data_IF_702503149802
#
_entry.id   IF_702503149802
#
_cell.length_a   1.000
_cell.length_b   1.000
_cell.length_c   1.000
_cell.angle_alpha   90.00
_cell.angle_beta   90.00
_cell.angle_gamma   90.00
#
_symmetry.space_group_name_H-M   'P 1'
#
loop_
_entity.id
_entity.type
_entity.pdbx_description
1 polymer ?
#
# COMPACT_ATOMS: atom_id res chain seq x y z
N UNK A 1 13.32 36.63 -18.22
CA UNK A 1 14.17 36.10 -17.79
C UNK A 1 13.49 34.63 -17.28
N UNK A 2 14.48 33.90 -17.65
CA UNK A 2 13.82 32.43 -17.76
C UNK A 2 13.99 32.15 -16.28
N UNK A 3 12.89 32.00 -15.55
CA UNK A 3 12.71 31.22 -14.44
C UNK A 3 13.17 30.03 -14.60
N UNK A 4 14.30 30.08 -13.64
CA UNK A 4 15.30 28.72 -13.55
C UNK A 4 13.88 27.77 -12.66
N UNK A 5 13.12 26.98 -13.00
CA UNK A 5 12.18 26.13 -12.38
C UNK A 5 13.16 25.16 -11.62
N UNK A 6 13.33 24.67 -10.62
CA UNK A 6 14.02 23.56 -10.10
C UNK A 6 12.81 22.65 -10.28
N UNK A 7 13.22 21.61 -11.67
CA UNK A 7 12.25 20.37 -11.81
C UNK A 7 12.53 19.58 -10.82
N UNK A 8 11.91 19.34 -9.65
CA UNK A 8 12.33 18.02 -8.76
C UNK A 8 12.12 17.18 -9.57
N UNK A 9 13.16 16.10 -9.65
CA UNK A 9 13.01 14.40 -10.25
C UNK A 9 11.94 14.23 -9.63
N UNK A 10 10.75 13.70 -10.20
CA UNK A 10 10.08 12.96 -9.37
C UNK A 10 10.57 11.44 -9.49
N UNK A 11 10.18 10.42 -8.78
CA UNK A 11 10.45 9.23 -8.36
C UNK A 11 9.92 8.40 -9.89
N UNK A 12 9.96 7.95 -10.44
CA UNK A 12 8.72 7.33 -11.29
C UNK A 12 7.77 6.09 -10.27
N UNK A 13 6.91 6.22 -10.30
CA UNK A 13 5.65 5.25 -9.49
C UNK A 13 6.31 3.89 -9.35
N UNK A 14 6.25 3.63 -10.45
CA UNK A 14 7.02 1.43 -9.91
C UNK A 14 8.41 1.83 -9.29
N UNK A 15 9.26 2.81 -9.03
CA UNK A 15 10.00 3.07 -8.50
C UNK A 15 9.80 3.05 -6.73
N UNK A 16 8.86 3.42 -6.53
CA UNK A 16 8.45 4.07 -5.34
C UNK A 16 7.89 2.95 -4.12
N UNK A 17 7.53 3.21 -2.91
CA UNK A 17 7.36 1.54 -2.07
C UNK A 17 6.19 1.64 -1.57
N UNK A 18 5.76 0.60 -1.86
CA UNK A 18 4.47 0.54 -1.44
C UNK A 18 4.44 -0.36 0.18
N UNK A 19 3.62 0.42 0.87
CA UNK A 19 3.42 0.17 2.84
C UNK A 19 2.56 -0.28 2.17
N UNK A 20 2.44 -1.53 3.69
CA UNK A 20 1.44 -1.93 4.74
C UNK A 20 0.93 -1.73 6.02
N UNK A 21 0.78 -0.85 6.28
CA UNK A 21 1.22 -0.70 8.00
C UNK A 21 0.04 -0.94 8.86
N UNK A 22 -0.35 -2.25 9.59
CA UNK A 22 -1.01 -3.29 10.20
C UNK A 22 -0.40 -3.34 12.09
N UNK A 23 -1.78 -2.90 12.87
CA UNK A 23 -1.48 -2.83 13.63
C UNK A 23 -2.80 -3.97 14.32
N UNK A 24 -1.68 -4.81 14.96
CA UNK A 24 -3.27 -5.75 15.52
C UNK A 24 -3.75 -5.30 16.90
N UNK A 25 -5.04 -6.14 16.58
CA UNK A 25 -5.24 -5.74 18.15
C UNK A 25 -4.83 -6.75 19.75
N UNK A 26 -3.78 -7.21 19.26
CA UNK A 26 -2.74 -7.84 20.10
C UNK A 26 -1.77 -6.47 20.71
N UNK A 27 -1.53 -5.75 19.76
CA UNK A 27 -0.56 -4.56 19.74
C UNK A 27 0.42 -4.97 18.78
N UNK A 28 0.48 -6.14 18.31
CA UNK A 28 1.81 -5.93 17.11
C UNK A 28 1.78 -5.09 16.08
N UNK A 29 2.89 -4.80 15.45
CA UNK A 29 2.78 -4.06 14.55
C UNK A 29 3.62 -4.52 13.65
N UNK A 30 3.21 -4.96 12.79
CA UNK A 30 3.73 -5.25 11.12
C UNK A 30 3.67 -4.16 9.85
N UNK A 31 4.81 -3.99 9.43
CA UNK A 31 4.90 -3.06 8.40
C UNK A 31 5.86 -3.55 7.15
N UNK A 32 5.00 -3.62 6.10
CA UNK A 32 5.35 -4.64 4.93
C UNK A 32 5.39 -3.28 3.89
N UNK A 33 6.79 -3.64 3.46
CA UNK A 33 7.24 -3.18 1.99
C UNK A 33 7.89 -3.84 0.90
N UNK A 34 7.26 -2.89 -0.16
CA UNK A 34 7.55 -4.10 -1.41
C UNK A 34 7.73 -2.63 -2.51
N UNK A 35 8.63 -2.73 -3.53
CA UNK A 35 8.67 -1.64 -4.42
C UNK A 35 7.17 -1.81 -4.76
N UNK A 36 6.69 -1.03 -5.96
CA UNK A 36 5.52 -0.83 -6.55
C UNK A 36 5.32 -1.50 -7.35
N UNK A 37 6.66 -1.68 -8.26
CA UNK A 37 6.45 -2.86 -9.39
C UNK A 37 6.57 -4.33 -9.20
N UNK A 38 6.75 -4.61 -7.75
CA UNK A 38 6.85 -5.87 -7.34
C UNK A 38 5.94 -6.01 -6.64
N UNK A 39 4.69 -5.02 -6.23
CA UNK A 39 3.27 -5.20 -5.74
C UNK A 39 2.40 -5.11 -6.73
N UNK A 40 2.79 -4.71 -8.19
CA UNK A 40 1.67 -4.96 -8.90
C UNK A 40 1.97 -6.42 -9.71
N UNK A 41 3.13 -6.84 -10.36
CA UNK A 41 3.42 -7.80 -10.62
C UNK A 41 2.79 -9.14 -9.34
N UNK A 42 3.24 -9.06 -8.45
CA UNK A 42 2.51 -9.89 -7.03
C UNK A 42 1.23 -10.25 -7.62
N UNK A 43 0.19 -8.75 -7.78
CA UNK A 43 -1.10 -9.24 -7.85
C UNK A 43 -1.47 -9.00 -9.32
N UNK A 44 -0.79 -9.15 -10.46
CA UNK A 44 -0.73 -9.38 -11.81
C UNK A 44 -0.93 -11.05 -11.87
N UNK A 45 0.18 -11.71 -10.81
CA UNK A 45 0.50 -12.82 -11.00
C UNK A 45 -0.88 -14.03 -10.24
N UNK A 46 -1.19 -13.42 -8.59
CA UNK A 46 -1.86 -14.04 -8.31
C UNK A 46 -3.44 -13.92 -7.40
N UNK A 47 -3.16 -12.40 -7.66
CA UNK A 47 -4.32 -11.71 -7.44
C UNK A 47 -4.55 -11.08 -6.00
N UNK A 48 -3.49 -11.16 -4.85
CA UNK A 48 -3.29 -11.41 -3.97
C UNK A 48 -1.73 -11.15 -3.35
N UNK A 49 -1.87 -10.08 -2.65
CA UNK A 49 -0.45 -9.71 -2.46
C UNK A 49 -0.45 -11.09 -0.78
N UNK A 50 1.22 -10.84 -0.12
CA UNK A 50 1.51 -12.23 0.80
C UNK A 50 1.35 -11.45 1.84
N UNK A 51 0.39 -11.27 2.64
CA UNK A 51 0.18 -10.29 3.54
C UNK A 51 -0.23 -11.83 4.79
N UNK A 52 -0.12 -11.49 6.22
CA UNK A 52 -0.44 -11.74 7.21
C UNK A 52 -1.82 -12.10 7.93
N UNK A 53 -2.16 -13.07 7.34
CA UNK A 53 -3.69 -13.58 7.49
C UNK A 53 -4.74 -13.31 8.54
N UNK A 54 -3.38 -13.96 9.66
CA UNK A 54 -3.79 -13.94 11.07
C UNK A 54 -4.10 -12.84 11.74
N UNK A 55 -3.38 -12.03 11.30
CA UNK A 55 -3.83 -10.48 11.89
C UNK A 55 -5.17 -9.58 10.90
N UNK A 56 -5.37 -10.47 9.91
CA UNK A 56 -6.42 -9.77 9.03
C UNK A 56 -7.77 -10.33 8.71
N UNK A 57 -7.60 -11.53 9.74
CA UNK A 57 -8.84 -12.28 9.58
C UNK A 57 -10.52 -11.67 9.83
N UNK A 58 -10.38 -10.50 10.48
CA UNK A 58 -11.77 -9.58 10.51
C UNK A 58 -12.26 -8.97 9.31
N UNK A 59 -10.80 -8.65 8.13
CA UNK A 59 -11.00 -7.72 7.21
C UNK A 59 -11.59 -8.54 6.04
N UNK A 60 -12.62 -7.95 5.23
CA UNK A 60 -12.58 -8.43 3.70
C UNK A 60 -11.48 -8.08 2.87
N UNK A 61 -10.54 -9.39 3.25
CA UNK A 61 -9.53 -9.31 2.05
C UNK A 61 -9.69 -9.00 0.49
N UNK A 62 -10.88 -9.78 -0.19
CA UNK A 62 -10.82 -10.07 -0.96
C UNK A 62 -11.05 -8.33 -1.54
N UNK A 63 -12.26 -7.69 -0.87
CA UNK A 63 -11.85 -6.07 -1.61
C UNK A 63 -11.14 -5.24 -0.58
N UNK A 64 -10.46 -5.74 0.00
CA UNK A 64 -9.24 -4.72 0.07
C UNK A 64 -7.78 -4.82 -1.15
N UNK A 65 -8.16 -6.08 -1.27
CA UNK A 65 -7.00 -6.30 -2.33
C UNK A 65 -7.54 -5.69 -3.71
N UNK A 66 -9.11 -5.51 -4.05
CA UNK A 66 -9.38 -4.65 -5.14
C UNK A 66 -9.18 -3.17 -5.05
N UNK A 67 -9.68 -3.02 -3.74
CA UNK A 67 -9.11 -1.59 -3.58
C UNK A 67 -7.63 -0.94 -4.59
N UNK A 68 -6.67 -1.80 -3.47
CA UNK A 68 -5.25 -1.87 -3.90
C UNK A 68 -4.93 -2.08 -5.36
N UNK A 69 -5.51 -2.68 -5.90
CA UNK A 69 -5.36 -2.70 -7.42
C UNK A 69 -5.62 -1.82 -8.40
N UNK A 70 -6.84 -1.28 -7.79
CA UNK A 70 -7.09 -0.26 -8.57
C UNK A 70 -6.37 1.15 -8.81
N UNK A 71 -6.08 1.10 -7.11
CA UNK A 71 -5.11 2.45 -6.84
C UNK A 71 -3.76 2.30 -7.29
N UNK A 72 -2.98 1.03 -7.47
CA UNK A 72 -2.06 0.62 -8.33
C UNK A 72 -1.95 0.98 -9.77
N UNK A 73 -3.04 0.98 -10.53
CA UNK A 73 -3.55 0.95 -12.09
C UNK A 73 -3.63 2.12 -12.17
N UNK A 74 -4.16 3.22 -11.21
CA UNK A 74 -4.14 4.37 -11.48
C UNK A 74 -3.28 5.18 -11.10
N UNK A 75 -2.38 4.72 -10.39
CA UNK A 75 -1.09 5.29 -10.23
C UNK A 75 -0.92 6.15 -9.00
N UNK A 76 -1.96 5.76 -7.99
CA UNK A 76 -2.56 6.56 -6.77
C UNK A 76 -1.19 6.57 -6.21
N UNK A 77 -0.60 8.01 -5.95
CA UNK A 77 0.65 8.49 -4.85
C UNK A 77 -0.19 8.81 -3.51
N UNK A 78 0.49 8.33 -2.04
CA UNK A 78 -0.49 8.47 -1.02
C UNK A 78 -1.00 7.47 -0.51
N UNK A 79 -2.29 7.93 0.11
CA UNK A 79 -3.07 6.80 1.15
C UNK A 79 -3.63 6.06 0.09
N UNK A 80 -3.84 5.10 -0.18
CA UNK A 80 -4.84 3.75 -0.87
C UNK A 80 -6.10 3.27 0.24
N UNK A 81 -5.52 2.96 1.37
CA UNK A 81 -7.15 2.48 2.05
C UNK A 81 -6.05 2.39 3.19
N UNK A 82 -7.27 3.25 4.15
CA UNK A 82 -7.40 3.03 5.69
C UNK A 82 -8.43 2.48 6.69
N UNK A 83 -8.13 1.33 7.43
CA UNK A 83 -8.98 0.51 8.13
C UNK A 83 -9.38 0.08 9.22
N UNK A 84 -10.11 1.33 10.04
CA UNK A 84 -9.78 1.69 11.94
C UNK A 84 -10.98 0.67 11.85
N UNK A 85 -11.03 -0.37 12.98
CA UNK A 85 -11.81 -1.19 13.63
C UNK A 85 -11.79 -0.98 15.50
N UNK A 86 -12.57 -0.80 15.99
CA UNK A 86 -13.55 -0.41 17.29
C UNK A 86 -12.58 -2.00 17.89
N UNK A 87 -11.73 -1.21 18.41
CA UNK A 87 -11.15 -2.57 19.05
C UNK A 87 -10.54 -4.01 18.55
N UNK A 88 -10.49 -3.59 17.30
CA UNK A 88 -9.51 -4.66 16.34
C UNK A 88 -8.47 -4.25 15.06
N UNK A 89 -7.62 -4.70 14.69
CA UNK A 89 -6.79 -4.16 13.77
C UNK A 89 -6.90 -2.72 13.02
N UNK A 90 -5.94 -2.24 12.66
CA UNK A 90 -6.11 -0.96 11.90
C UNK A 90 -5.46 -1.15 10.57
N UNK A 91 -5.35 -0.91 9.80
CA UNK A 91 -4.60 -1.66 8.51
C UNK A 91 -4.49 -0.03 7.63
N UNK A 92 -3.29 0.51 7.10
CA UNK A 92 -3.05 1.19 6.68
C UNK A 92 -1.95 1.02 5.05
N UNK A 93 -2.79 0.90 4.34
CA UNK A 93 -2.15 0.90 2.73
C UNK A 93 -1.56 2.23 1.87
N UNK A 94 -0.28 2.46 1.89
CA UNK A 94 -0.29 3.87 1.04
C UNK A 94 1.07 3.70 0.31
N UNK A 95 1.16 4.67 -1.07
CA UNK A 95 2.44 4.73 -1.64
C UNK A 95 3.58 5.94 -1.29
N UNK A 96 4.59 6.08 -1.18
CA UNK A 96 5.71 6.87 -0.63
C UNK A 96 6.82 6.89 -1.53
N UNK A 97 7.86 7.79 -1.41
CA UNK A 97 9.04 7.87 -2.45
C UNK A 97 10.01 6.85 -1.82
N UNK A 98 9.63 6.62 -0.32
CA UNK A 98 10.62 5.80 0.35
C UNK A 98 10.21 5.17 0.98
#
# INVERSE_FOLDING_TARGET
>A
MTEKRVVKKQIPYDKRIFHVDIDSEKGDKIRIRFPVRAARKILKASGKLPLPQDALQELDLKELMEAVAACLDEEVAGDFVTVETAGGPHVRVYVAEN
#
